data_IF_226320718779
#
_entry.id   IF_226320718779
#
_cell.length_a   1.000
_cell.length_b   1.000
_cell.length_c   1.000
_cell.angle_alpha   90.00
_cell.angle_beta   90.00
_cell.angle_gamma   90.00
#
_symmetry.space_group_name_H-M   'P 1'
#
loop_
_entity.id
_entity.type
_entity.pdbx_description
1 polymer ?
#
# COMPACT_ATOMS: atom_id res chain seq x y z
N UNK A 1 13.46 -11.18 2.25
CA UNK A 1 12.48 -11.31 0.95
C UNK A 1 10.92 -11.86 2.04
N UNK A 2 11.32 -13.35 2.41
CA UNK A 2 10.02 -14.24 3.25
C UNK A 2 9.03 -12.81 4.16
N UNK A 3 9.11 -11.97 4.68
CA UNK A 3 8.68 -11.52 5.40
C UNK A 3 7.41 -10.41 4.26
N UNK A 4 7.77 -10.29 3.84
CA UNK A 4 6.93 -9.50 2.43
C UNK A 4 6.18 -10.84 1.70
N UNK A 5 6.93 -11.69 1.81
CA UNK A 5 6.21 -12.91 1.17
C UNK A 5 4.85 -13.66 2.17
N UNK A 6 5.50 -13.69 3.30
CA UNK A 6 3.80 -13.96 4.09
C UNK A 6 2.82 -12.73 4.73
N UNK A 7 3.25 -11.45 4.64
CA UNK A 7 2.56 -10.41 4.80
C UNK A 7 1.64 -10.24 3.40
N UNK A 8 2.14 -10.52 2.54
CA UNK A 8 1.04 -10.63 0.99
C UNK A 8 0.42 -12.20 0.96
N UNK A 9 0.62 -13.35 1.89
CA UNK A 9 -0.22 -14.24 1.45
C UNK A 9 -1.20 -14.40 2.33
N UNK A 10 -1.74 -12.92 3.04
CA UNK A 10 -2.60 -12.69 4.02
C UNK A 10 -3.84 -13.30 3.18
N UNK A 11 -4.92 -13.93 3.52
CA UNK A 11 -6.50 -13.96 2.81
C UNK A 11 -6.85 -12.94 2.57
N UNK A 12 -6.85 -11.72 3.19
CA UNK A 12 -7.68 -10.65 3.18
C UNK A 12 -7.04 -10.22 1.12
N UNK A 13 -6.39 -9.77 1.27
CA UNK A 13 -5.71 -9.44 -0.16
C UNK A 13 -6.14 -10.35 -1.16
N UNK A 14 -6.18 -11.58 -1.22
CA UNK A 14 -7.14 -12.48 -2.05
C UNK A 14 -8.81 -12.07 -2.53
N UNK A 15 -9.38 -12.21 -1.36
CA UNK A 15 -10.73 -11.18 -1.84
C UNK A 15 -11.08 -10.71 -2.49
N UNK A 16 -12.03 -10.61 -3.14
CA UNK A 16 -12.89 -9.49 -4.22
C UNK A 16 -13.92 -8.91 -3.57
N UNK A 17 -14.14 -7.56 -4.00
CA UNK A 17 -14.78 -6.49 -3.26
C UNK A 17 -16.00 -7.00 -3.79
N UNK A 18 -17.39 -6.29 -2.70
CA UNK A 18 -16.74 -5.53 -1.82
C UNK A 18 -16.20 -5.99 -0.86
N UNK A 19 -15.29 -5.11 -0.33
CA UNK A 19 -14.38 -5.95 1.22
C UNK A 19 -13.72 -4.86 1.89
N UNK A 20 -13.92 -4.76 2.96
CA UNK A 20 -13.27 -3.35 4.28
C UNK A 20 -12.21 -4.30 5.09
N UNK A 21 -11.18 -3.15 5.11
CA UNK A 21 -10.51 -3.71 6.59
C UNK A 21 -9.90 -3.14 7.77
N UNK A 22 -9.78 -3.16 8.68
CA UNK A 22 -9.50 -2.05 9.30
C UNK A 22 -7.89 -2.37 10.72
N UNK A 23 -7.64 -1.71 11.82
CA UNK A 23 -7.17 -2.12 13.04
C UNK A 23 -7.08 -3.52 13.51
N UNK A 24 -8.34 -4.50 13.36
CA UNK A 24 -8.58 -5.85 13.90
C UNK A 24 -7.34 -6.32 12.89
N UNK A 25 -7.17 -6.09 11.77
CA UNK A 25 -6.65 -6.88 11.47
C UNK A 25 -5.51 -6.74 10.48
N UNK A 26 -5.03 -5.36 10.68
CA UNK A 26 -3.76 -4.42 10.27
C UNK A 26 -3.05 -3.72 11.50
N UNK A 27 -4.20 -3.98 12.55
CA UNK A 27 -3.04 -2.99 13.58
C UNK A 27 -1.79 -3.65 14.12
N UNK A 28 -2.00 -3.10 15.33
CA UNK A 28 -0.40 -3.57 16.42
C UNK A 28 0.01 -4.85 15.96
N UNK A 29 -0.82 -5.77 16.43
CA UNK A 29 -0.51 -7.19 16.40
C UNK A 29 0.59 -7.70 14.88
N UNK A 30 -0.37 -7.13 13.87
CA UNK A 30 0.33 -7.40 12.50
C UNK A 30 1.64 -6.86 12.22
N UNK A 31 1.82 -5.53 13.13
CA UNK A 31 2.98 -4.60 12.95
C UNK A 31 4.19 -5.27 13.28
N UNK A 32 3.44 -5.66 14.81
CA UNK A 32 4.99 -6.40 16.02
C UNK A 32 5.15 -7.26 15.24
N UNK A 33 4.29 -8.09 14.74
CA UNK A 33 5.45 -9.84 13.69
C UNK A 33 5.65 -9.81 12.60
N UNK A 34 4.99 -8.53 12.05
CA UNK A 34 5.80 -8.10 10.36
C UNK A 34 7.42 -7.35 11.05
N UNK A 35 7.54 -6.65 11.73
CA UNK A 35 9.03 -6.46 13.38
C UNK A 35 9.78 -7.51 13.11
N UNK A 36 9.00 -8.50 13.84
CA UNK A 36 9.48 -9.91 14.71
C UNK A 36 10.07 -10.77 13.36
N UNK A 37 9.30 -11.21 12.00
CA UNK A 37 10.03 -11.61 11.29
C UNK A 37 11.03 -11.22 10.52
N UNK A 38 11.04 -9.71 10.44
CA UNK A 38 11.95 -9.07 9.84
C UNK A 38 13.74 -9.20 10.37
N UNK A 39 13.83 -8.79 11.62
CA UNK A 39 14.61 -8.93 12.79
C UNK A 39 15.04 -9.98 13.20
N UNK A 40 13.73 -11.16 12.97
CA UNK A 40 14.77 -12.47 13.09
C UNK A 40 14.97 -13.19 12.02
N UNK A 41 15.00 -12.47 10.85
CA UNK A 41 15.86 -12.91 9.62
C UNK A 41 16.81 -12.52 9.05
N UNK A 42 17.64 -11.27 10.70
CA UNK A 42 18.87 -10.49 10.34
C UNK A 42 18.66 -9.48 10.01
N UNK A 43 17.12 -8.71 9.85
CA UNK A 43 16.96 -7.57 9.23
C UNK A 43 16.80 -6.08 10.40
N UNK A 44 16.64 -5.19 10.11
CA UNK A 44 16.49 -4.23 10.88
C UNK A 44 15.40 -3.73 11.29
N UNK A 45 14.43 -2.46 12.32
CA UNK A 45 13.56 -2.27 12.17
C UNK A 45 13.02 -1.23 10.90
N UNK A 46 14.34 -0.63 10.26
CA UNK A 46 14.52 0.32 9.36
C UNK A 46 13.92 -0.83 7.70
N UNK A 47 14.59 -1.93 7.72
CA UNK A 47 14.15 -2.49 6.99
C UNK A 47 12.53 -3.40 7.04
N UNK A 48 12.02 -3.46 8.29
CA UNK A 48 10.47 -3.47 8.25
C UNK A 48 9.67 -2.43 8.11
N UNK A 49 10.53 -1.27 8.01
CA UNK A 49 9.65 0.06 7.59
C UNK A 49 9.81 -0.25 6.32
N UNK A 50 10.85 -0.43 5.60
CA UNK A 50 10.50 -0.61 4.21
C UNK A 50 9.65 -1.72 3.80
N UNK A 51 9.66 -3.12 4.15
CA UNK A 51 9.06 -3.48 4.02
C UNK A 51 7.35 -3.66 4.10
N UNK A 52 7.01 -2.65 4.83
CA UNK A 52 5.93 -2.78 4.99
C UNK A 52 5.12 -1.53 4.46
N UNK A 53 6.27 -0.27 3.79
CA UNK A 53 5.86 0.56 2.44
C UNK A 53 5.33 -0.20 1.62
N UNK A 54 6.80 -1.29 1.16
CA UNK A 54 6.21 -2.25 -0.22
C UNK A 54 5.11 -3.37 -0.42
N UNK A 55 4.94 -3.58 0.83
CA UNK A 55 3.68 -4.16 1.54
C UNK A 55 2.43 -3.35 0.53
N UNK A 56 2.58 -2.23 1.24
CA UNK A 56 1.31 -0.93 0.56
C UNK A 56 1.44 -0.72 -0.91
N UNK A 57 2.59 -0.45 -1.10
CA UNK A 57 2.23 -0.35 -2.35
C UNK A 57 2.42 -1.70 -3.48
N UNK A 58 2.67 -2.64 -3.06
CA UNK A 58 2.35 -4.06 -3.98
C UNK A 58 1.12 -4.48 -3.92
N UNK A 59 -0.17 -4.26 -2.39
CA UNK A 59 -1.15 -4.38 -2.09
C UNK A 59 -1.76 -3.71 -3.19
N UNK A 60 -1.77 -2.47 -3.18
CA UNK A 60 -2.57 -1.58 -4.22
C UNK A 60 -2.14 -1.73 -5.48
N UNK A 61 -0.88 -2.21 -6.33
CA UNK A 61 -1.09 -2.35 -7.39
C UNK A 61 -1.58 -4.10 -7.93
N UNK A 62 -1.63 -4.86 -6.96
CA UNK A 62 -2.58 -6.06 -7.16
C UNK A 62 -3.65 -6.07 -7.45
N UNK A 63 -4.68 -4.56 -6.20
CA UNK A 63 -5.63 -4.44 -6.40
C UNK A 63 -6.37 -3.99 -7.54
N UNK A 64 -5.25 -3.16 -7.74
CA UNK A 64 -6.00 -1.94 -9.01
C UNK A 64 -5.57 -3.55 -10.18
N UNK A 65 -4.64 -3.63 -10.19
CA UNK A 65 -4.67 -4.97 -11.84
C UNK A 65 -6.07 -6.00 -11.64
N UNK A 66 -6.40 -6.84 -10.00
CA UNK A 66 -7.24 -7.80 -10.03
C UNK A 66 -8.55 -7.16 -10.00
N UNK A 67 -9.26 -6.15 -9.80
CA UNK A 67 -10.58 -5.30 -10.06
C UNK A 67 -10.81 -4.83 -10.70
N UNK A 68 -10.05 -4.32 -11.85
CA UNK A 68 -9.76 -3.52 -13.02
C UNK A 68 -10.81 -4.29 -14.28
N UNK A 69 -12.12 -3.71 -14.62
CA UNK A 69 -12.95 -4.57 -15.28
C UNK A 69 -11.87 -4.76 -16.41
N UNK A 70 -12.27 -5.94 -17.70
CA UNK A 70 -12.21 -6.02 -18.64
C UNK A 70 -12.06 -4.99 -19.52
N UNK A 71 -11.26 -4.42 -20.39
CA UNK A 71 -11.20 -3.52 -21.40
C UNK A 71 -11.32 -2.18 -20.62
N UNK A 72 -10.96 -2.06 -19.10
CA UNK A 72 -11.12 -0.45 -18.52
C UNK A 72 -8.99 -0.60 -18.59
N UNK A 73 -8.81 1.05 -19.25
CA UNK A 73 -7.39 1.40 -18.87
C UNK A 73 -7.61 2.51 -17.71
N UNK A 74 -6.61 2.43 -16.74
CA UNK A 74 -6.57 3.70 -15.69
C UNK A 74 -5.38 4.82 -16.27
N UNK A 75 -5.50 5.78 -16.27
CA UNK A 75 -5.08 6.89 -16.86
C UNK A 75 -3.75 7.69 -16.14
N UNK A 76 -4.30 7.49 -14.74
CA UNK A 76 -3.55 7.83 -13.49
C UNK A 76 -4.02 7.16 -12.26
N UNK A 77 -3.28 7.37 -11.49
CA UNK A 77 -3.80 7.40 -9.90
C UNK A 77 -2.97 8.29 -9.23
N UNK A 78 -4.32 9.61 -8.50
CA UNK A 78 -4.22 9.80 -7.69
C UNK A 78 -4.09 9.48 -6.35
N UNK A 79 -2.89 9.63 -5.27
CA UNK A 79 -3.03 9.61 -4.04
C UNK A 79 -3.44 10.39 -2.88
N UNK A 80 -4.16 10.19 -2.40
CA UNK A 80 -4.92 10.99 -1.33
C UNK A 80 -4.60 10.58 0.17
N UNK A 81 -4.78 11.42 1.29
CA UNK A 81 -4.68 11.02 2.88
C UNK A 81 -3.31 11.10 3.11
N UNK A 82 -2.90 10.56 4.63
CA UNK A 82 -1.55 11.32 5.34
C UNK A 82 -0.36 10.41 4.28
N UNK A 83 -0.71 9.00 3.60
CA UNK A 83 0.23 8.74 3.04
C UNK A 83 0.51 8.93 1.88
N UNK A 84 0.06 10.12 1.13
CA UNK A 84 0.37 10.93 0.01
C UNK A 84 1.35 12.05 0.43
N UNK A 85 1.92 12.00 1.55
CA UNK A 85 3.28 13.01 2.36
C UNK A 85 3.81 11.87 2.70
N UNK A 86 4.10 10.64 2.07
CA UNK A 86 5.03 10.07 2.03
C UNK A 86 6.18 9.87 0.70
N UNK A 87 7.28 10.64 0.41
CA UNK A 87 7.52 10.31 -0.44
C UNK A 87 8.27 8.52 -0.94
N UNK A 88 8.47 8.36 -0.20
CA UNK A 88 9.03 6.56 0.11
C UNK A 88 8.22 6.41 -0.80
N UNK A 89 6.75 5.81 -0.41
CA UNK A 89 5.62 5.46 -0.62
C UNK A 89 4.69 5.42 -2.15
N UNK A 90 4.78 6.75 -2.20
CA UNK A 90 4.40 7.26 -3.29
C UNK A 90 5.99 6.95 -4.51
N UNK A 91 6.90 6.68 -4.46
CA UNK A 91 7.95 6.45 -5.03
C UNK A 91 8.04 4.65 -5.58
N UNK A 92 7.48 3.82 -4.31
CA UNK A 92 7.04 2.55 -4.28
C UNK A 92 5.72 2.25 -5.08
N UNK A 93 4.57 3.22 -5.01
CA UNK A 93 3.36 2.93 -5.92
C UNK A 93 3.69 3.30 -7.62
N UNK A 94 4.71 4.50 -7.42
CA UNK A 94 5.36 4.77 -9.00
C UNK A 94 5.33 3.21 -9.78
N UNK A 95 6.71 2.99 -8.98
CA UNK A 95 7.28 1.39 -9.56
C UNK A 95 6.34 0.24 -9.92
N UNK A 96 5.28 0.08 -8.80
CA UNK A 96 4.49 -0.68 -8.73
C UNK A 96 3.37 -0.62 -9.99
N UNK A 97 3.14 0.40 -9.98
CA UNK A 97 1.68 0.56 -10.98
C UNK A 97 2.38 1.01 -12.25
N UNK A 98 3.54 1.09 -12.93
CA UNK A 98 4.41 1.25 -14.30
C UNK A 98 3.72 0.69 -15.36
N UNK A 99 3.25 1.47 -16.29
CA UNK A 99 3.83 2.33 -16.38
C UNK A 99 2.50 3.37 -16.52
N UNK A 100 1.30 3.27 -15.19
CA UNK A 100 0.22 4.20 -14.86
C UNK A 100 1.17 4.94 -14.16
N UNK A 101 0.65 6.39 -14.31
CA UNK A 101 1.11 7.38 -13.91
C UNK A 101 0.57 8.07 -12.33
N UNK A 102 1.48 8.38 -11.79
CA UNK A 102 1.33 8.40 -9.92
C UNK A 102 0.64 9.92 -9.66
N UNK A 103 0.10 10.46 -8.98
CA UNK A 103 0.31 11.77 -8.63
C UNK A 103 -0.57 11.97 -7.21
N UNK A 104 -0.16 12.78 -6.35
CA UNK A 104 -0.53 13.15 -5.35
C UNK A 104 -2.17 13.97 -5.95
N UNK A 105 -2.85 14.34 -4.62
CA UNK A 105 -3.91 14.99 -4.82
C UNK A 105 -3.45 16.54 -4.41
N UNK A 106 -2.22 17.10 -3.83
CA UNK A 106 -1.59 18.47 -3.86
C UNK A 106 -1.30 18.80 -4.92
N UNK A 107 -0.81 18.01 -5.80
CA UNK A 107 -0.43 18.63 -7.15
C UNK A 107 -1.43 18.31 -7.88
N UNK A 108 -2.62 18.55 -7.64
CA UNK A 108 -3.75 18.84 -8.48
C UNK A 108 -4.87 19.98 -7.73
N UNK A 109 -3.72 20.59 -6.97
CA UNK A 109 -4.20 21.84 -6.29
C UNK A 109 -5.46 21.78 -5.04
N UNK A 110 -5.90 20.50 -4.63
CA UNK A 110 -6.74 20.52 -3.59
C UNK A 110 -5.67 19.39 -2.70
N UNK A 111 -5.67 19.94 -1.27
CA UNK A 111 -5.30 20.04 -0.21
C UNK A 111 -5.76 18.41 0.48
N UNK A 112 -4.21 17.69 0.26
CA UNK A 112 -4.32 16.34 0.82
C UNK A 112 -5.46 16.41 2.72
N UNK A 113 -5.70 17.05 2.93
CA UNK A 113 -6.09 17.20 4.04
C UNK A 113 -7.46 17.68 4.50
N UNK A 114 -7.97 18.24 3.10
CA UNK A 114 -9.21 18.96 2.91
C UNK A 114 -10.12 17.29 2.36
N UNK A 115 -9.92 16.07 2.37
CA UNK A 115 -10.54 14.76 2.06
C UNK A 115 -11.11 13.83 3.05
N UNK A 116 -10.59 14.38 4.13
CA UNK A 116 -11.06 13.34 5.60
C UNK A 116 -11.20 14.41 6.43
N UNK A 117 -11.26 15.75 6.14
CA UNK A 117 -12.12 16.61 7.03
C UNK A 117 -13.68 16.82 7.03
N UNK A 118 -14.53 16.11 7.53
CA UNK A 118 -15.71 15.63 8.15
C UNK A 118 -16.10 15.60 9.70
#
# INVERSE_FOLDING_TARGET
>A
EDALAWALADPYFARRAPKSTGREDFGKPFADKLVERVTGAGGSTDDAFATAVTLTARTVADGLTRETPSGVRWRELVVAGGGAKNETLIDRLRTAVAPLKVRTIDELGIPVDAREAV
#
